data_IF_768683858270
#
_entry.id   IF_768683858270
#
_cell.length_a   1.000
_cell.length_b   1.000
_cell.length_c   1.000
_cell.angle_alpha   90.00
_cell.angle_beta   90.00
_cell.angle_gamma   90.00
#
_symmetry.space_group_name_H-M   'P 1'
#
loop_
_entity.id
_entity.type
_entity.pdbx_description
1 polymer ?
#
# COMPACT_ATOMS: atom_id res chain seq x y z
N UNK A 1 15.05 23.63 -3.91
CA UNK A 1 14.37 22.61 -2.83
C UNK A 1 13.43 21.66 -3.78
N UNK A 2 13.75 20.21 -4.15
CA UNK A 2 12.55 19.94 -5.25
C UNK A 2 11.91 18.92 -4.64
N UNK A 3 10.66 18.66 -4.79
CA UNK A 3 9.90 17.49 -4.16
C UNK A 3 10.31 16.04 -4.38
N UNK A 4 10.00 15.04 -4.39
CA UNK A 4 10.50 13.90 -5.13
C UNK A 4 9.55 12.92 -4.09
N UNK A 5 9.49 12.11 -5.29
CA UNK A 5 8.18 10.96 -4.88
C UNK A 5 9.16 9.62 -4.25
N UNK A 6 10.33 9.51 -3.78
CA UNK A 6 11.43 8.83 -2.95
C UNK A 6 12.80 9.12 -2.84
N UNK A 7 13.72 8.91 -1.74
CA UNK A 7 14.73 9.64 -1.87
C UNK A 7 15.97 8.13 -1.81
N UNK A 8 17.20 8.68 -2.10
CA UNK A 8 17.96 7.17 -2.22
C UNK A 8 18.03 6.29 -1.11
N UNK A 9 17.98 4.98 -1.16
CA UNK A 9 17.93 3.76 -0.33
C UNK A 9 19.71 3.00 -0.38
N UNK A 10 20.52 3.76 -0.90
CA UNK A 10 21.67 3.27 -1.41
C UNK A 10 22.73 4.64 -1.81
N UNK A 11 24.08 4.40 -1.37
CA UNK A 11 25.18 4.71 -2.37
C UNK A 11 25.03 5.52 -3.43
N UNK A 12 25.50 4.09 -4.58
CA UNK A 12 25.04 4.44 -5.62
C UNK A 12 23.84 5.38 -6.42
N UNK A 13 22.55 5.10 -5.88
CA UNK A 13 21.68 6.01 -5.80
C UNK A 13 22.10 7.71 -5.35
N UNK A 14 22.27 7.70 -4.46
CA UNK A 14 22.33 8.82 -3.93
C UNK A 14 23.64 9.88 -4.95
N UNK A 15 24.84 9.05 -5.21
CA UNK A 15 25.83 9.84 -6.09
C UNK A 15 25.42 9.85 -7.52
N UNK A 16 24.53 8.96 -7.82
CA UNK A 16 23.65 9.51 -9.41
C UNK A 16 22.78 10.55 -9.16
N UNK A 17 22.47 10.66 -8.21
CA UNK A 17 21.19 12.04 -8.37
C UNK A 17 22.14 13.34 -7.75
N UNK A 18 22.76 13.27 -7.12
CA UNK A 18 24.00 14.12 -6.50
C UNK A 18 24.64 14.91 -7.96
N UNK A 19 25.13 13.31 -8.59
CA UNK A 19 25.55 14.10 -9.58
C UNK A 19 24.63 14.70 -11.01
N UNK A 20 23.41 14.26 -10.88
CA UNK A 20 22.48 14.55 -11.83
C UNK A 20 22.02 16.22 -11.18
N UNK A 21 21.93 16.70 -10.03
CA UNK A 21 21.65 18.13 -9.52
C UNK A 21 23.39 18.40 -9.43
N UNK A 22 24.24 18.38 -9.72
CA UNK A 22 25.44 19.25 -9.51
C UNK A 22 25.52 19.43 -8.23
N UNK A 23 25.24 18.70 -7.04
CA UNK A 23 25.82 18.75 -5.81
C UNK A 23 27.32 18.56 -5.27
N UNK A 24 27.84 19.56 -4.95
CA UNK A 24 29.57 19.20 -4.13
C UNK A 24 29.52 18.89 -3.21
N UNK A 25 30.74 18.64 -3.11
CA UNK A 25 31.25 18.12 -1.28
C UNK A 25 31.51 19.27 -0.44
N UNK A 26 31.59 19.38 0.77
CA UNK A 26 32.05 20.37 1.54
C UNK A 26 33.41 20.57 1.90
N UNK A 27 34.02 20.86 2.58
CA UNK A 27 35.19 21.64 3.07
C UNK A 27 35.95 19.91 3.21
N UNK A 28 34.80 19.04 3.83
CA UNK A 28 35.52 17.58 4.42
C UNK A 28 35.62 16.79 3.36
N UNK A 29 35.20 16.43 2.49
CA UNK A 29 34.97 16.16 1.13
C UNK A 29 33.72 14.82 1.59
N UNK A 30 32.84 15.83 2.16
CA UNK A 30 31.51 14.89 1.96
C UNK A 30 30.57 15.26 1.32
N UNK A 31 30.00 14.50 0.45
CA UNK A 31 28.66 14.90 -0.66
C UNK A 31 27.95 15.77 0.10
N UNK A 32 27.40 16.60 -1.07
CA UNK A 32 26.25 17.79 -0.12
C UNK A 32 24.94 17.44 -0.48
N UNK A 33 24.98 16.67 -1.42
CA UNK A 33 23.35 16.17 -1.61
C UNK A 33 22.92 15.78 -0.62
N UNK A 34 21.50 15.89 -0.26
CA UNK A 34 20.34 15.51 0.45
C UNK A 34 19.11 15.29 -0.21
N UNK A 35 18.60 14.45 0.78
CA UNK A 35 17.31 14.06 0.61
C UNK A 35 16.30 13.34 1.72
N UNK A 36 15.47 14.31 2.11
CA UNK A 36 15.26 14.08 3.70
C UNK A 36 13.44 14.34 3.69
N UNK A 37 12.36 14.02 4.29
CA UNK A 37 11.52 14.37 4.72
C UNK A 37 11.44 15.90 4.77
N UNK A 38 10.61 16.45 4.65
CA UNK A 38 9.83 18.02 5.00
C UNK A 38 9.40 18.26 7.12
N UNK A 39 9.53 18.75 7.32
CA UNK A 39 9.30 19.38 9.04
C UNK A 39 7.57 19.04 8.91
N UNK A 40 6.68 18.96 7.52
CA UNK A 40 5.04 18.85 7.73
C UNK A 40 5.19 17.75 7.55
N UNK A 41 5.90 16.62 7.23
CA UNK A 41 5.45 15.08 6.51
C UNK A 41 4.90 15.44 5.25
N UNK A 42 4.77 16.03 4.47
CA UNK A 42 3.90 16.22 3.48
C UNK A 42 4.62 16.42 1.79
N UNK A 43 6.08 16.09 1.81
CA UNK A 43 6.64 15.63 1.11
C UNK A 43 8.17 15.30 1.38
N UNK A 44 8.96 14.24 0.55
CA UNK A 44 10.13 13.88 0.68
C UNK A 44 10.86 15.69 0.04
N UNK A 45 11.84 16.29 0.13
CA UNK A 45 12.84 16.97 -0.42
C UNK A 45 14.10 16.81 -1.00
N UNK A 46 14.82 16.99 -2.16
CA UNK A 46 16.19 17.08 -2.27
C UNK A 46 16.62 18.14 -2.22
N UNK A 47 18.09 18.63 -2.24
CA UNK A 47 18.68 20.02 -2.62
C UNK A 47 20.27 19.48 -2.57
N UNK A 48 20.95 20.44 -2.83
CA UNK A 48 22.51 20.49 -2.59
C UNK A 48 22.40 21.27 -1.34
N UNK A 49 22.93 20.84 -0.13
CA UNK A 49 23.01 21.39 0.91
C UNK A 49 24.18 22.65 1.18
N UNK A 50 24.12 23.83 1.56
CA UNK A 50 25.55 24.37 1.40
C UNK A 50 26.28 24.49 2.52
N UNK A 51 26.35 23.71 3.34
CA UNK A 51 26.97 23.58 5.01
C UNK A 51 27.95 22.90 5.00
N UNK A 52 28.49 22.44 5.91
CA UNK A 52 29.10 21.19 6.35
C UNK A 52 28.52 20.41 6.79
N UNK A 53 28.14 19.03 6.15
CA UNK A 53 28.09 17.83 6.66
C UNK A 53 28.36 17.47 8.14
N UNK A 54 27.35 17.70 9.10
CA UNK A 54 27.63 17.56 10.44
C UNK A 54 27.43 16.24 10.41
N UNK A 55 27.28 15.95 12.17
CA UNK A 55 26.78 14.84 12.46
C UNK A 55 25.36 14.32 12.97
N UNK A 56 24.31 13.68 12.61
CA UNK A 56 23.17 13.93 13.39
C UNK A 56 23.61 12.72 14.48
N UNK A 57 22.67 13.13 15.99
CA UNK A 57 23.05 12.43 17.02
C UNK A 57 22.11 10.96 17.21
N UNK A 58 22.44 10.14 17.33
CA UNK A 58 21.42 9.22 17.96
C UNK A 58 19.78 8.98 18.11
N UNK A 59 19.51 8.00 17.77
CA UNK A 59 18.08 8.56 18.08
C UNK A 59 16.94 9.35 17.79
N UNK A 60 17.96 10.49 16.32
CA UNK A 60 17.33 11.07 15.79
C UNK A 60 17.29 10.88 14.25
N UNK A 61 16.27 11.34 13.78
CA UNK A 61 16.05 11.63 11.79
C UNK A 61 16.58 13.06 11.54
N UNK A 62 17.13 13.42 10.46
CA UNK A 62 17.31 14.48 9.88
C UNK A 62 15.40 14.59 9.02
N UNK A 63 15.37 15.86 9.42
CA UNK A 63 14.45 16.73 8.16
C UNK A 63 15.21 18.05 8.03
N UNK A 64 14.19 18.61 6.83
CA UNK A 64 14.28 19.95 6.03
C UNK A 64 13.02 21.15 6.50
N UNK A 65 14.03 22.00 7.06
CA UNK A 65 12.65 23.18 7.89
C UNK A 65 13.29 24.41 6.77
N UNK A 66 12.48 25.08 5.60
CA UNK A 66 12.94 26.51 5.19
C UNK A 66 14.71 26.06 4.39
N UNK A 67 15.41 25.20 3.98
CA UNK A 67 16.68 24.84 3.76
C UNK A 67 17.74 24.47 4.99
N UNK A 68 17.48 24.67 6.14
CA UNK A 68 17.73 24.18 7.24
C UNK A 68 17.62 22.59 7.62
N UNK A 69 18.63 22.10 8.36
CA UNK A 69 18.49 20.57 8.70
C UNK A 69 17.78 20.67 10.25
N UNK A 70 17.28 20.15 10.63
CA UNK A 70 15.96 19.81 11.79
C UNK A 70 16.26 18.47 11.98
N UNK A 71 16.86 17.90 13.30
CA UNK A 71 16.90 16.75 13.92
C UNK A 71 15.37 16.44 14.51
N UNK A 72 15.02 15.13 14.72
CA UNK A 72 13.43 14.59 15.08
C UNK A 72 13.89 12.94 15.54
N UNK A 73 13.38 13.34 16.87
CA UNK A 73 13.17 12.00 17.66
C UNK A 73 12.53 10.78 16.94
N UNK A 74 13.36 9.62 16.71
CA UNK A 74 12.77 8.56 16.40
C UNK A 74 12.70 7.88 17.52
N UNK A 75 12.81 7.64 18.48
CA UNK A 75 12.61 6.64 19.52
C UNK A 75 11.28 5.66 19.90
N UNK A 76 10.19 6.55 19.30
CA UNK A 76 9.09 5.59 19.44
C UNK A 76 9.15 4.86 18.23
N UNK A 77 9.87 4.68 17.26
CA UNK A 77 10.14 3.83 15.81
C UNK A 77 9.82 2.41 16.39
N UNK A 78 9.14 1.50 15.30
CA UNK A 78 9.14 0.09 16.04
C UNK A 78 10.65 -0.75 15.63
N UNK A 79 11.65 0.23 14.73
CA UNK A 79 12.64 -0.40 14.13
C UNK A 79 12.89 0.63 13.63
N UNK A 80 14.28 0.77 12.82
CA UNK A 80 15.23 1.68 11.87
C UNK A 80 15.33 3.07 12.48
N UNK A 81 15.22 3.65 13.69
CA UNK A 81 15.64 4.38 14.26
C UNK A 81 17.20 4.77 14.92
N UNK A 82 18.29 5.25 13.98
CA UNK A 82 19.79 5.20 14.23
C UNK A 82 20.20 4.96 15.90
N UNK A 83 20.70 3.91 16.18
CA UNK A 83 21.40 3.49 17.07
C UNK A 83 22.81 4.15 17.58
N UNK A 84 23.21 5.13 16.53
CA UNK A 84 24.44 5.41 16.70
C UNK A 84 24.89 7.13 16.08
N UNK A 85 25.83 7.93 16.29
CA UNK A 85 25.94 8.81 15.59
C UNK A 85 25.78 8.94 14.22
N UNK A 86 25.58 9.31 13.09
CA UNK A 86 25.83 9.37 11.75
C UNK A 86 25.84 10.61 11.26
N UNK A 87 26.68 10.36 9.82
CA UNK A 87 27.14 11.89 9.49
C UNK A 87 25.76 11.97 8.28
N UNK A 88 25.50 13.36 8.23
CA UNK A 88 24.09 13.91 7.73
C UNK A 88 24.31 13.47 6.16
N UNK A 89 25.47 13.22 5.14
CA UNK A 89 25.25 12.47 3.89
C UNK A 89 25.00 10.84 4.24
N UNK A 90 24.99 10.04 5.51
CA UNK A 90 24.81 8.48 5.71
C UNK A 90 23.22 8.69 5.74
N UNK A 91 22.29 9.26 5.41
CA UNK A 91 20.59 9.39 5.82
C UNK A 91 20.50 8.06 4.68
N UNK A 92 20.99 7.80 3.60
CA UNK A 92 20.57 6.38 3.06
C UNK A 92 20.31 5.19 3.86
N UNK A 93 21.27 5.00 4.61
CA UNK A 93 21.39 3.91 5.57
C UNK A 93 20.12 3.71 6.33
N UNK A 94 19.37 4.91 6.35
CA UNK A 94 18.46 4.68 7.75
C UNK A 94 16.90 4.84 7.21
N UNK A 95 16.23 4.31 5.87
CA UNK A 95 15.47 4.28 5.51
C UNK A 95 13.75 4.67 5.97
N UNK A 96 14.01 4.24 7.22
CA UNK A 96 12.73 4.51 8.17
C UNK A 96 12.82 6.05 8.41
N UNK A 97 13.98 6.71 8.41
CA UNK A 97 13.75 8.33 8.40
C UNK A 97 13.57 8.89 7.01
N UNK A 98 12.86 7.79 6.23
CA UNK A 98 12.66 8.29 4.95
C UNK A 98 10.77 8.15 4.61
N UNK A 99 10.76 7.44 5.08
CA UNK A 99 9.32 6.57 5.09
C UNK A 99 8.21 7.66 5.92
N UNK A 100 7.51 8.37 4.95
CA UNK A 100 6.25 9.46 5.74
C UNK A 100 5.15 8.87 5.14
N UNK A 101 3.99 9.24 5.57
CA UNK A 101 2.55 9.06 5.55
C UNK A 101 2.33 10.42 5.16
N UNK A 102 1.57 11.07 4.16
CA UNK A 102 1.69 12.36 3.36
C UNK A 102 0.56 12.80 3.59
N UNK A 103 -0.33 11.67 3.89
CA UNK A 103 -1.84 11.92 4.77
C UNK A 103 -2.18 12.04 6.12
N UNK A 104 -1.31 11.22 7.17
CA UNK A 104 -1.43 11.36 8.54
C UNK A 104 -0.05 12.08 9.20
N UNK A 105 0.57 13.04 8.36
CA UNK A 105 1.66 13.61 8.07
C UNK A 105 2.62 13.19 9.58
N UNK A 106 3.00 11.73 9.15
CA UNK A 106 3.54 11.27 10.51
C UNK A 106 4.86 9.79 9.57
N UNK A 107 5.65 9.53 10.38
CA UNK A 107 6.20 8.40 10.40
C UNK A 107 6.18 7.28 10.21
N UNK A 108 6.03 6.26 8.86
CA UNK A 108 5.38 5.10 8.62
C UNK A 108 5.77 4.02 10.12
N UNK A 109 6.96 4.47 10.42
CA UNK A 109 7.01 3.07 11.38
C UNK A 109 7.04 4.27 13.09
N UNK A 110 6.63 4.60 13.17
CA UNK A 110 6.36 5.68 14.16
C UNK A 110 5.24 5.24 15.12
N UNK A 111 4.90 4.96 16.16
CA UNK A 111 3.91 4.22 17.08
C UNK A 111 2.74 5.08 17.26
N UNK A 112 2.82 6.42 17.31
CA UNK A 112 1.76 7.69 16.87
C UNK A 112 1.32 7.28 15.89
N UNK A 113 1.76 7.23 14.78
CA UNK A 113 1.15 7.00 13.61
C UNK A 113 0.49 6.12 12.87
N UNK A 114 -0.82 5.99 13.25
CA UNK A 114 -2.42 5.73 12.89
C UNK A 114 -2.43 5.21 11.49
N UNK A 115 -2.21 4.49 11.16
CA UNK A 115 -2.67 4.29 9.83
C UNK A 115 -4.52 4.89 9.69
N UNK A 116 -4.29 6.05 9.12
CA UNK A 116 -6.10 6.55 8.50
C UNK A 116 -6.11 4.76 8.28
N UNK A 117 -6.84 3.73 8.00
CA UNK A 117 -7.73 2.93 7.51
C UNK A 117 -8.38 3.68 7.10
N UNK A 118 -8.31 3.61 5.92
CA UNK A 118 -9.57 4.58 4.98
C UNK A 118 -10.89 3.32 5.36
N UNK A 119 -11.62 4.04 6.20
CA UNK A 119 -12.91 3.43 6.68
C UNK A 119 -12.97 2.03 6.55
N UNK A 120 -13.06 1.19 7.14
CA UNK A 120 -13.96 0.41 6.92
C UNK A 120 -15.76 0.07 6.44
N UNK A 121 -15.91 1.35 6.75
CA UNK A 121 -17.22 1.78 6.54
C UNK A 121 -17.56 1.94 5.06
N UNK A 122 -16.54 2.44 3.88
CA UNK A 122 -16.78 2.56 2.49
C UNK A 122 -16.65 1.21 2.03
N UNK A 123 -16.20 0.51 2.53
CA UNK A 123 -16.46 -1.08 2.14
C UNK A 123 -17.27 -2.67 2.69
N UNK A 124 -18.29 -1.69 3.89
CA UNK A 124 -19.51 -2.29 3.90
C UNK A 124 -20.50 -2.12 3.71
N UNK A 125 -20.81 -0.32 3.09
CA UNK A 125 -21.82 -0.03 2.33
C UNK A 125 -21.86 -1.06 0.98
N UNK A 126 -20.68 -1.22 -0.05
CA UNK A 126 -20.67 -2.07 -1.05
C UNK A 126 -21.20 -2.92 -0.68
N UNK A 127 -20.26 -4.02 0.13
CA UNK A 127 -20.69 -5.29 0.47
C UNK A 127 -21.93 -5.50 0.81
N UNK A 128 -22.87 -4.38 1.67
CA UNK A 128 -24.48 -4.59 2.22
C UNK A 128 -26.02 -4.37 0.73
N UNK A 129 -25.01 -3.01 -0.31
CA UNK A 129 -25.96 -3.01 -1.32
C UNK A 129 -25.69 -4.08 -2.07
N UNK A 130 -24.98 -5.23 -2.19
CA UNK A 130 -24.58 -6.01 -3.32
C UNK A 130 -24.91 -7.21 -2.71
N UNK A 131 -25.71 -7.49 -1.49
CA UNK A 131 -25.85 -8.68 -0.50
C UNK A 131 -27.69 -8.67 -1.50
N UNK A 132 -28.21 -6.98 -0.81
CA UNK A 132 -29.59 -6.83 -0.77
C UNK A 132 -29.99 -7.10 -2.34
N UNK A 133 -28.99 -6.44 -3.39
CA UNK A 133 -29.81 -6.61 -4.77
C UNK A 133 -29.33 -8.37 -5.21
N UNK A 134 -28.45 -9.21 -4.50
CA UNK A 134 -28.58 -10.61 -4.47
C UNK A 134 -30.06 -11.07 -3.88
N UNK A 135 -30.37 -10.73 -2.83
CA UNK A 135 -31.44 -11.28 -1.82
C UNK A 135 -33.16 -11.07 -3.28
N UNK A 136 -32.80 -9.72 -3.59
CA UNK A 136 -34.00 -9.47 -4.38
C UNK A 136 -33.96 -10.07 -5.60
N UNK A 137 -33.06 -10.12 -6.17
CA UNK A 137 -33.07 -11.16 -7.49
C UNK A 137 -33.62 -12.71 -7.50
N UNK A 138 -33.08 -13.11 -5.73
CA UNK A 138 -33.31 -14.23 -5.57
C UNK A 138 -34.78 -14.80 -5.55
N UNK A 139 -35.64 -13.68 -4.38
CA UNK A 139 -36.55 -13.90 -4.54
C UNK A 139 -37.59 -13.71 -5.53
N UNK A 140 -37.41 -12.96 -6.30
CA UNK A 140 -38.01 -12.84 -7.86
C UNK A 140 -37.90 -13.78 -8.58
N UNK A 141 -37.17 -14.29 -8.18
CA UNK A 141 -36.52 -15.67 -9.85
C UNK A 141 -37.20 -16.75 -8.90
N UNK A 142 -37.21 -16.96 -7.31
CA UNK A 142 -38.19 -18.13 -6.75
C UNK A 142 -39.89 -17.61 -6.70
N UNK A 143 -40.70 -16.85 -6.58
CA UNK A 143 -41.84 -16.44 -7.03
C UNK A 143 -42.03 -16.90 -8.61
N UNK A 144 -41.30 -16.42 -9.70
CA UNK A 144 -41.38 -16.48 -10.84
C UNK A 144 -41.58 -18.15 -11.50
N UNK A 145 -40.47 -18.95 -10.55
CA UNK A 145 -40.73 -20.80 -11.03
C UNK A 145 -42.00 -20.97 -9.86
N UNK A 146 -42.49 -20.54 -8.86
CA UNK A 146 -43.52 -21.11 -8.10
C UNK A 146 -44.49 -20.94 -9.59
N UNK A 147 -44.75 -19.39 -9.59
CA UNK A 147 -46.00 -19.03 -11.07
C UNK A 147 -45.98 -20.04 -12.41
N UNK A 148 -45.22 -20.41 -12.50
CA UNK A 148 -44.79 -21.22 -13.82
C UNK A 148 -44.64 -22.63 -13.22
N UNK A 149 -44.59 -22.77 -12.39
CA UNK A 149 -45.00 -24.05 -11.77
C UNK A 149 -46.42 -24.80 -11.52
N UNK A 150 -47.14 -22.95 -11.23
CA UNK A 150 -48.82 -24.04 -11.37
C UNK A 150 -49.50 -23.30 -12.42
N UNK A 151 -48.79 -22.79 -13.30
CA UNK A 151 -49.29 -22.45 -14.55
C UNK A 151 -49.10 -23.78 -15.56
N UNK A 152 -47.79 -24.20 -15.20
CA UNK A 152 -47.49 -25.31 -15.45
C UNK A 152 -48.30 -26.62 -15.34
N UNK A 153 -48.82 -26.98 -14.15
CA UNK A 153 -50.41 -27.82 -13.09
C UNK A 153 -51.28 -27.33 -13.74
N UNK A 154 -51.59 -26.46 -13.93
CA UNK A 154 -52.94 -26.13 -14.90
C UNK A 154 -52.88 -26.18 -16.00
N UNK A 155 -52.20 -25.96 -16.94
CA UNK A 155 -52.20 -26.08 -18.05
C UNK A 155 -51.83 -27.82 -18.51
N UNK A 156 -50.95 -28.63 -17.26
CA UNK A 156 -51.14 -30.11 -17.81
C UNK A 156 -52.61 -30.93 -17.53
N UNK A 157 -53.08 -30.49 -16.37
CA UNK A 157 -54.00 -30.65 -15.53
C UNK A 157 -55.10 -30.70 -16.92
N UNK A 158 -55.69 -29.71 -17.44
CA UNK A 158 -56.20 -29.36 -18.67
C UNK A 158 -56.09 -30.05 -20.07
N UNK A 159 -54.60 -30.94 -20.04
CA UNK A 159 -54.72 -31.50 -21.59
C UNK A 159 -54.82 -32.88 -21.28
N UNK A 160 -55.03 -33.69 -19.76
CA UNK A 160 -55.43 -34.78 -19.38
C UNK A 160 -57.00 -35.17 -19.57
N UNK A 161 -57.61 -33.92 -18.84
CA UNK A 161 -59.11 -33.95 -19.69
C UNK A 161 -59.65 -34.09 -20.78
N UNK A 162 -59.10 -33.40 -22.14
CA UNK A 162 -59.10 -33.77 -23.17
C UNK A 162 -58.89 -35.18 -23.57
N UNK A 163 -58.22 -36.00 -23.34
CA UNK A 163 -57.76 -37.44 -23.42
C UNK A 163 -58.76 -37.95 -22.82
N UNK A 164 -59.24 -37.79 -21.76
CA UNK A 164 -60.53 -38.22 -21.14
C UNK A 164 -61.63 -38.36 -21.33
N UNK A 165 -61.66 -37.36 -22.70
CA UNK A 165 -63.42 -37.26 -23.23
C UNK A 165 -63.27 -37.80 -24.58
N UNK A 166 -62.48 -37.94 -25.34
CA UNK A 166 -62.09 -38.63 -26.50
C UNK A 166 -62.31 -40.65 -26.25
N UNK A 167 -61.64 -40.79 -25.15
CA UNK A 167 -61.86 -41.81 -24.85
C UNK A 167 -63.18 -42.68 -24.50
N UNK A 168 -64.43 -41.65 -24.23
CA UNK A 168 -65.73 -42.24 -23.83
C UNK A 168 -66.47 -41.96 -25.06
N UNK A 169 -66.20 -41.80 -26.27
CA UNK A 169 -66.58 -41.71 -27.69
C UNK A 169 -66.18 -43.04 -28.60
N UNK A 170 -65.05 -43.90 -28.30
CA UNK A 170 -64.65 -44.44 -29.22
C UNK A 170 -64.89 -45.93 -28.08
N UNK A 171 -65.43 -46.47 -27.16
CA UNK A 171 -65.64 -47.56 -26.23
C UNK A 171 -67.51 -47.54 -26.66
N UNK A 172 -67.87 -46.89 -27.96
CA UNK A 172 -69.23 -47.70 -28.82
C UNK A 172 -69.11 -48.03 -29.85
N UNK A 173 -67.99 -48.29 -30.66
CA UNK A 173 -67.71 -48.49 -31.70
C UNK A 173 -66.44 -49.03 -32.39
N UNK A 174 -66.21 -50.38 -31.88
CA UNK A 174 -65.01 -51.27 -32.28
C UNK A 174 -65.15 -52.69 -31.43
N UNK A 175 -66.32 -53.23 -31.77
CA UNK A 175 -66.53 -54.81 -31.76
C UNK A 175 -66.44 -54.97 -32.96
N UNK A 176 -65.10 -55.23 -33.59
CA UNK A 176 -65.26 -55.97 -34.76
C UNK A 176 -63.40 -56.18 -35.37
N UNK A 177 -62.54 -57.79 -35.83
CA UNK A 177 -61.76 -57.52 -35.99
C UNK A 177 -60.15 -57.28 -35.73
N UNK A 178 -59.24 -58.61 -35.22
CA UNK A 178 -59.03 -59.22 -36.10
C UNK A 178 -57.24 -59.09 -36.77
N UNK A 179 -56.76 -60.26 -36.03
CA UNK A 179 -55.20 -60.60 -36.95
C UNK A 179 -54.00 -59.54 -37.31
N UNK A 180 -53.02 -59.36 -36.82
CA UNK A 180 -51.91 -59.57 -37.32
C UNK A 180 -50.64 -59.04 -36.77
N UNK A 181 -49.37 -60.02 -36.13
CA UNK A 181 -48.25 -60.41 -36.20
C UNK A 181 -46.98 -59.20 -36.99
N UNK A 182 -45.63 -59.03 -36.78
CA UNK A 182 -45.14 -57.79 -35.67
C UNK A 182 -43.71 -57.58 -36.72
N UNK A 183 -43.11 -56.45 -36.64
CA UNK A 183 -42.10 -55.96 -37.21
C UNK A 183 -41.23 -55.21 -36.35
N UNK A 184 -39.81 -55.16 -35.88
CA UNK A 184 -38.43 -54.12 -35.89
C UNK A 184 -38.86 -52.95 -34.92
N UNK A 185 -37.88 -53.70 -34.19
CA UNK A 185 -36.24 -52.61 -33.20
C UNK A 185 -35.64 -51.42 -34.86
N UNK A 186 -35.22 -50.28 -33.82
CA UNK A 186 -33.91 -49.81 -34.03
C UNK A 186 -33.44 -49.54 -32.63
N UNK A 187 -31.98 -49.92 -32.36
CA UNK A 187 -30.87 -49.29 -32.46
C UNK A 187 -30.82 -47.86 -31.43
N UNK A 188 -30.11 -48.26 -30.31
CA UNK A 188 -29.60 -46.74 -29.54
C UNK A 188 -28.22 -46.98 -29.88
N UNK A 189 -27.80 -45.30 -30.14
CA UNK A 189 -26.48 -44.87 -30.18
C UNK A 189 -26.47 -43.82 -29.13
N UNK A 190 -25.59 -43.80 -28.12
CA UNK A 190 -24.02 -43.99 -27.68
C UNK A 190 -24.22 -42.01 -27.76
N UNK A 191 -23.65 -41.20 -27.11
CA UNK A 191 -22.52 -40.62 -26.44
C UNK A 191 -22.26 -40.36 -25.19
N UNK A 192 -20.56 -40.57 -24.81
CA UNK A 192 -20.27 -40.43 -23.59
C UNK A 192 -19.37 -39.38 -23.93
N UNK A 193 -19.48 -38.59 -22.28
CA UNK A 193 -18.47 -37.46 -22.64
C UNK A 193 -18.04 -37.64 -21.89
N UNK A 194 -15.96 -37.13 -21.62
CA UNK A 194 -15.17 -37.64 -20.68
C UNK A 194 -15.15 -36.46 -20.04
N UNK A 195 -14.63 -36.21 -18.85
CA UNK A 195 -14.20 -34.94 -17.59
C UNK A 195 -12.76 -35.61 -17.46
N UNK A 196 -12.36 -34.14 -17.46
CA UNK A 196 -11.03 -34.37 -16.85
C UNK A 196 -9.19 -34.74 -17.36
N UNK A 197 -8.69 -33.78 -17.26
CA UNK A 197 -7.34 -33.50 -16.93
C UNK A 197 -6.65 -32.76 -16.57
N UNK A 198 -6.30 -31.65 -15.30
CA UNK A 198 -5.44 -31.08 -15.13
C UNK A 198 -4.82 -31.16 -14.04
N UNK A 199 -3.50 -30.40 -13.94
CA UNK A 199 -2.40 -30.79 -13.03
C UNK A 199 -0.98 -31.57 -13.10
N UNK A 200 0.03 -31.12 -13.80
CA UNK A 200 1.51 -31.00 -13.54
C UNK A 200 1.96 -29.70 -13.65
N UNK A 201 2.62 -28.75 -12.99
CA UNK A 201 3.13 -28.01 -12.99
C UNK A 201 5.10 -29.05 -12.35
N UNK A 202 5.55 -28.74 -12.95
CA UNK A 202 7.04 -29.29 -12.28
C UNK A 202 8.30 -28.44 -11.56
N UNK A 203 8.04 -28.56 -10.11
CA UNK A 203 9.54 -27.96 -9.68
C UNK A 203 10.38 -28.29 -9.66
N UNK A 204 11.49 -27.32 -10.34
CA UNK A 204 12.84 -27.09 -10.50
C UNK A 204 13.54 -25.91 -10.54
N UNK A 205 13.72 -25.56 -9.36
CA UNK A 205 14.76 -24.24 -9.15
C UNK A 205 15.52 -24.70 -8.01
N UNK A 206 17.10 -25.00 -8.81
CA UNK A 206 18.33 -25.25 -7.88
C UNK A 206 18.56 -23.68 -7.62
N UNK A 207 19.32 -23.61 -6.24
CA UNK A 207 19.64 -22.26 -6.04
C UNK A 207 21.66 -22.85 -5.63
N UNK A 208 22.25 -22.16 -6.40
CA UNK A 208 23.81 -22.04 -6.33
C UNK A 208 24.03 -21.29 -5.40
N UNK A 209 24.36 -21.63 -4.52
CA UNK A 209 25.59 -21.00 -3.33
C UNK A 209 26.98 -20.67 -3.86
N UNK A 210 27.33 -19.57 -4.08
CA UNK A 210 29.15 -18.64 -4.17
C UNK A 210 29.17 -18.12 -2.92
N UNK A 211 29.62 -18.45 -1.94
CA UNK A 211 30.93 -17.58 -1.46
C UNK A 211 32.40 -17.46 -2.34
N UNK A 212 32.28 -16.03 -2.26
CA UNK A 212 33.83 -15.10 -2.43
C UNK A 212 33.65 -14.16 -1.46
N UNK A 213 34.47 -14.44 -0.28
CA UNK A 213 35.11 -13.96 0.59
C UNK A 213 36.49 -13.25 0.14
N UNK A 214 36.76 -12.05 -0.35
CA UNK A 214 37.59 -11.28 0.17
C UNK A 214 39.15 -11.33 -1.15
N UNK A 215 39.74 -10.01 -1.13
CA UNK A 215 40.47 -9.12 -0.02
C UNK A 215 40.28 -7.60 -0.64
N UNK A 216 40.38 -7.20 0.68
CA UNK A 216 40.78 -5.48 0.31
C UNK A 216 41.97 -5.12 0.23
N UNK A 217 42.76 -4.48 -0.18
CA UNK A 217 44.21 -3.83 -0.04
C UNK A 217 44.20 -2.73 0.60
N UNK A 218 44.46 -2.94 2.23
CA UNK A 218 44.91 -2.24 2.78
C UNK A 218 46.03 -1.21 2.96
N UNK A 219 46.06 0.26 2.19
CA UNK A 219 47.09 0.91 1.71
C UNK A 219 46.78 2.68 2.62
N UNK A 220 47.30 2.29 3.95
CA UNK A 220 47.26 3.36 4.51
C UNK A 220 48.61 4.76 3.62
N UNK A 221 48.23 5.64 3.18
CA UNK A 221 49.35 7.07 3.11
C UNK A 221 48.27 8.19 3.88
N UNK A 222 48.70 8.45 5.83
CA UNK A 222 48.57 9.28 6.26
C UNK A 222 49.75 10.32 5.51
N UNK A 223 49.62 11.76 5.14
CA UNK A 223 50.60 12.83 5.33
C UNK A 223 50.15 13.30 6.57
N UNK A 224 51.93 13.39 6.84
CA UNK A 224 51.69 14.28 8.30
C UNK A 224 51.71 15.58 8.65
N UNK A 225 50.67 16.23 9.64
CA UNK A 225 50.49 17.14 9.80
C UNK A 225 51.45 17.85 10.62
N UNK A 226 52.56 18.88 9.98
CA UNK A 226 53.24 19.52 10.97
C UNK A 226 52.55 21.41 11.21
N UNK A 227 51.95 21.48 12.29
CA UNK A 227 52.11 22.47 13.25
C UNK A 227 52.50 23.50 12.42
N UNK A 228 51.94 24.76 12.36
CA UNK A 228 52.09 26.32 12.90
C UNK A 228 50.87 26.75 13.79
N UNK A 229 51.61 27.20 14.95
CA UNK A 229 50.64 28.35 15.74
C UNK A 229 51.00 29.85 15.30
N UNK A 230 49.84 30.50 14.94
CA UNK A 230 49.94 31.63 15.02
C UNK A 230 48.66 32.12 16.04
N UNK A 231 48.30 32.65 16.76
CA UNK A 231 48.17 33.75 17.59
C UNK A 231 46.50 34.78 17.07
N UNK A 232 46.13 35.06 18.14
CA UNK A 232 45.16 36.07 18.82
C UNK A 232 44.06 37.10 17.94
N UNK A 233 43.01 36.77 17.96
CA UNK A 233 42.02 37.98 18.53
C UNK A 233 40.69 37.56 18.84
N UNK A 234 40.08 37.83 20.16
CA UNK A 234 39.55 37.48 20.74
C UNK A 234 38.62 39.20 20.57
N UNK A 235 37.63 39.16 20.12
CA UNK A 235 36.42 40.28 20.66
C UNK A 235 35.31 40.08 21.41
N UNK A 236 35.80 40.68 22.10
CA UNK A 236 34.86 41.62 23.45
C UNK A 236 33.23 41.44 23.04
N UNK A 237 32.97 40.81 24.49
CA UNK A 237 31.51 41.18 25.06
C UNK A 237 30.87 42.20 24.26
N UNK A 238 29.92 42.25 23.90
CA UNK A 238 28.29 43.43 24.13
C UNK A 238 27.44 42.78 24.49
N UNK A 239 27.16 42.98 25.96
CA UNK A 239 26.33 42.99 27.14
C UNK A 239 24.92 44.14 26.23
N UNK A 240 24.05 43.56 25.98
CA UNK A 240 22.76 44.41 25.77
C UNK A 240 21.61 44.07 26.69
N UNK A 241 20.76 44.89 27.14
CA UNK A 241 20.20 44.87 28.73
C UNK A 241 18.75 44.20 28.70
N UNK A 242 18.30 43.13 29.65
CA UNK A 242 16.70 43.24 30.33
C UNK A 242 16.21 43.96 29.98
N UNK A 243 14.89 44.39 29.42
CA UNK A 243 13.30 44.89 29.41
C UNK A 243 12.33 44.05 29.51
N UNK A 244 11.58 43.67 29.79
CA UNK A 244 10.76 44.05 30.92
C UNK A 244 9.35 44.48 30.51
N UNK A 245 8.12 43.94 31.22
CA UNK A 245 6.76 43.76 30.90
C UNK A 245 6.46 44.05 29.20
N UNK A 246 5.57 42.88 29.00
CA UNK A 246 3.97 43.22 29.82
C UNK A 246 3.24 41.79 29.33
N UNK A 247 2.53 41.40 30.30
CA UNK A 247 1.36 40.39 30.57
C UNK A 247 0.30 40.86 29.39
N UNK A 248 -0.06 40.23 28.50
CA UNK A 248 -1.44 39.83 28.12
C UNK A 248 -1.95 38.53 28.52
N UNK A 249 -2.94 38.31 29.53
CA UNK A 249 -3.64 37.03 29.71
C UNK A 249 -4.95 37.91 28.94
N UNK A 250 -4.84 36.81 27.87
CA UNK A 250 -6.74 36.60 27.67
C UNK A 250 -7.40 35.33 27.31
N UNK A 251 -8.25 35.30 28.76
CA UNK A 251 -9.08 33.95 29.18
C UNK A 251 -10.61 34.47 28.63
N UNK A 252 -11.15 33.95 28.50
CA UNK A 252 -12.87 33.79 28.51
C UNK A 252 -13.33 34.04 27.22
N UNK A 253 -14.44 33.42 26.19
CA UNK A 253 -15.18 32.39 27.12
C UNK A 253 -16.39 32.48 25.31
N UNK A 254 -16.80 31.30 25.26
CA UNK A 254 -18.22 31.36 25.18
C UNK A 254 -18.97 31.51 23.97
N UNK A 255 -19.51 30.79 22.99
CA UNK A 255 -20.90 31.07 22.54
C UNK A 255 -21.11 29.51 21.81
N UNK A 256 -21.85 28.70 22.55
CA UNK A 256 -23.01 27.55 21.53
C UNK A 256 -23.94 28.79 20.88
N UNK A 257 -24.13 27.76 19.82
CA UNK A 257 -25.53 27.58 19.17
C UNK A 257 -25.60 27.11 17.66
N UNK A 258 -26.32 25.60 17.80
CA UNK A 258 -27.88 25.33 17.75
C UNK A 258 -28.21 26.59 16.61
N UNK A 259 -28.54 25.71 15.34
CA UNK A 259 -29.27 25.43 14.84
C UNK A 259 -29.13 24.31 13.56
#
# INVERSE_FOLDING_TARGET
MHSVGGCPNNLTELETRSNRLGCGNDKYGNNQYICLPNVDKTSLTELCYDGIMGMVAKGNCLEISDGSLVLRNCTSFKFGCPGEHIRNNEFYKYPACQTIDTKSRCYVLDSSCKKSDVSDEAVNDINCTVLSLLFVITLGALLMFIFFSIVFRCCRGRRQQKKNKEKVDDEKHSSTASERIPAKNPRSAASEFQMSQISKVDDHIKPEISDKSTPYPSTSLFPDVYETNRKLKSPSFGLIPHSGSDSMLLNCDDKSRKY
#
